data_IF_808456732797
#
_entry.id   IF_808456732797
#
_cell.length_a   1.000
_cell.length_b   1.000
_cell.length_c   1.000
_cell.angle_alpha   90.00
_cell.angle_beta   90.00
_cell.angle_gamma   90.00
#
_symmetry.space_group_name_H-M   'P 1'
#
loop_
_entity.id
_entity.type
_entity.pdbx_description
1 polymer ?
#
# COMPACT_ATOMS: atom_id res chain seq x y z
N UNK A 1 9.62 56.46 -49.41
CA UNK A 1 10.80 56.62 -49.07
C UNK A 1 11.24 55.41 -47.85
N UNK A 2 11.77 54.41 -48.23
CA UNK A 2 11.95 52.96 -47.43
C UNK A 2 12.91 53.26 -46.15
N UNK A 3 12.33 52.51 -45.25
CA UNK A 3 12.85 51.76 -43.75
C UNK A 3 12.22 51.07 -43.30
N UNK A 4 13.00 49.68 -43.82
CA UNK A 4 13.09 48.22 -43.72
C UNK A 4 12.79 47.71 -42.47
N UNK A 5 11.73 46.54 -42.42
CA UNK A 5 11.37 45.57 -41.39
C UNK A 5 13.05 44.97 -41.19
N UNK A 6 12.98 44.55 -40.02
CA UNK A 6 14.29 43.25 -39.24
C UNK A 6 13.08 42.79 -38.73
N UNK A 7 12.72 41.41 -39.26
CA UNK A 7 12.07 40.52 -37.56
C UNK A 7 13.24 39.79 -37.50
N UNK A 8 13.99 39.46 -36.82
CA UNK A 8 14.56 38.85 -35.75
C UNK A 8 13.91 37.54 -35.36
N UNK A 9 13.41 36.46 -35.97
CA UNK A 9 13.01 35.50 -34.76
C UNK A 9 14.29 34.39 -34.83
N UNK A 10 14.63 34.68 -33.61
CA UNK A 10 15.36 33.33 -33.28
C UNK A 10 15.11 32.18 -32.82
N UNK A 11 14.89 31.14 -34.18
CA UNK A 11 14.78 29.68 -33.41
C UNK A 11 15.40 28.89 -32.23
N UNK A 12 15.30 29.20 -31.27
CA UNK A 12 16.05 27.94 -30.05
C UNK A 12 15.29 26.30 -30.55
N UNK A 13 16.45 25.85 -31.29
CA UNK A 13 16.43 23.73 -31.28
C UNK A 13 16.55 23.23 -30.09
N UNK A 14 16.21 23.30 -28.62
CA UNK A 14 16.20 22.35 -27.84
C UNK A 14 16.05 20.95 -28.08
N UNK A 15 17.27 20.14 -28.64
CA UNK A 15 17.27 18.91 -28.75
C UNK A 15 17.14 18.44 -27.29
N UNK A 16 15.65 17.36 -27.45
CA UNK A 16 15.61 16.73 -26.57
C UNK A 16 16.32 15.50 -27.11
N UNK A 17 17.34 14.62 -25.92
CA UNK A 17 17.87 13.68 -25.76
C UNK A 17 16.71 13.38 -25.17
N UNK A 18 16.32 12.13 -25.69
CA UNK A 18 15.76 10.83 -25.53
C UNK A 18 16.55 9.83 -25.00
N UNK A 19 16.85 10.26 -23.46
CA UNK A 19 17.53 9.00 -22.88
C UNK A 19 16.31 8.41 -22.52
N UNK A 20 16.52 6.90 -22.72
CA UNK A 20 15.47 5.88 -21.92
C UNK A 20 15.16 5.84 -20.75
N UNK A 21 13.98 6.71 -20.45
CA UNK A 21 13.87 5.97 -19.05
C UNK A 21 13.97 4.73 -19.06
N UNK A 22 14.39 4.20 -18.22
CA UNK A 22 14.93 2.77 -17.75
C UNK A 22 13.07 2.01 -17.38
N UNK A 23 13.20 0.77 -17.70
CA UNK A 23 12.19 0.47 -17.54
C UNK A 23 12.46 0.33 -15.41
N UNK A 24 11.38 1.20 -14.94
CA UNK A 24 11.32 0.61 -13.59
C UNK A 24 10.28 -0.90 -14.14
N UNK A 25 11.23 -1.41 -13.62
CA UNK A 25 10.76 -3.60 -13.30
C UNK A 25 9.87 -3.12 -11.78
N UNK A 26 8.78 -2.59 -11.81
CA UNK A 26 7.82 -3.00 -10.87
C UNK A 26 7.52 -4.85 -10.67
N UNK A 27 8.80 -5.20 -9.85
CA UNK A 27 8.84 -6.47 -9.53
C UNK A 27 7.73 -6.27 -8.27
N UNK A 28 6.67 -6.55 -7.96
CA UNK A 28 5.61 -6.58 -6.87
C UNK A 28 5.74 -7.86 -6.37
N UNK A 29 7.06 -8.16 -6.08
CA UNK A 29 7.01 -9.92 -5.27
C UNK A 29 5.81 -10.33 -4.33
N UNK A 30 4.71 -10.67 -4.27
CA UNK A 30 4.14 -11.36 -2.93
C UNK A 30 4.96 -12.63 -2.51
N UNK A 31 6.42 -12.07 -2.17
CA UNK A 31 7.94 -13.17 -1.97
C UNK A 31 7.37 -13.39 -0.07
N UNK A 32 6.97 -14.63 -0.67
CA UNK A 32 7.27 -15.21 1.63
C UNK A 32 5.66 -15.94 1.57
N UNK A 33 5.86 -17.22 2.08
CA UNK A 33 4.72 -17.87 2.11
C UNK A 33 3.50 -17.40 2.83
N UNK A 34 3.06 -16.74 2.40
CA UNK A 34 1.46 -15.85 2.79
C UNK A 34 0.97 -17.29 3.41
N UNK A 35 1.40 -17.82 4.74
CA UNK A 35 0.82 -19.04 5.31
C UNK A 35 -0.96 -18.73 5.51
N UNK A 36 -1.82 -18.98 4.82
CA UNK A 36 -3.07 -19.40 4.87
C UNK A 36 -3.57 -19.47 6.35
N UNK A 37 -2.63 -20.96 6.36
CA UNK A 37 -3.19 -21.32 7.80
C UNK A 37 -2.92 -20.94 9.27
N UNK A 38 -2.09 -20.04 9.22
CA UNK A 38 -1.72 -19.12 10.18
C UNK A 38 -2.67 -17.79 10.55
N UNK A 39 -3.61 -17.42 10.03
CA UNK A 39 -4.43 -16.40 9.97
C UNK A 39 -5.79 -17.30 10.56
N UNK A 40 -6.50 -16.48 11.43
CA UNK A 40 -8.03 -16.57 11.90
C UNK A 40 -8.59 -16.21 10.57
N UNK A 41 -8.74 -15.32 9.83
CA UNK A 41 -9.25 -14.52 9.07
C UNK A 41 -8.25 -13.75 7.99
N UNK A 42 -8.90 -13.70 6.77
CA UNK A 42 -8.48 -13.09 5.79
C UNK A 42 -9.25 -12.50 4.62
N UNK A 43 -8.75 -10.98 4.84
CA UNK A 43 -9.19 -10.40 3.56
C UNK A 43 -8.35 -10.56 2.38
N UNK A 44 -9.12 -10.61 1.03
CA UNK A 44 -8.62 -10.62 -0.30
C UNK A 44 -9.17 -9.34 -0.72
N UNK A 45 -8.10 -8.62 -1.73
CA UNK A 45 -8.64 -7.42 -2.79
C UNK A 45 -7.86 -7.45 -3.86
N UNK A 46 -7.20 -6.20 -4.27
CA UNK A 46 -6.80 -6.22 -5.45
C UNK A 46 -5.66 -4.77 -5.21
N UNK A 47 -4.50 -5.27 -5.59
CA UNK A 47 -3.80 -4.11 -6.42
C UNK A 47 -3.59 -3.15 -6.87
N UNK A 48 -2.46 -2.54 -6.80
CA UNK A 48 -2.36 -1.20 -8.44
C UNK A 48 -2.22 -2.12 -9.38
N UNK A 49 -2.15 -2.95 -9.91
CA UNK A 49 -1.70 -3.92 -10.82
C UNK A 49 -2.84 -5.01 -11.30
N UNK A 50 -4.11 -4.98 -10.28
CA UNK A 50 -5.05 -5.87 -10.63
C UNK A 50 -4.56 -7.12 -10.17
N UNK A 51 -3.44 -7.52 -9.67
CA UNK A 51 -2.86 -8.87 -8.83
C UNK A 51 -3.83 -9.19 -7.57
N UNK A 52 -4.13 -10.27 -6.96
CA UNK A 52 -5.11 -10.25 -5.47
C UNK A 52 -3.59 -10.07 -4.39
N UNK A 53 -4.23 -9.58 -3.94
CA UNK A 53 -3.81 -9.07 -2.63
C UNK A 53 -4.25 -9.33 -1.09
N UNK A 54 -3.69 -9.91 -0.09
CA UNK A 54 -4.36 -9.94 0.67
C UNK A 54 -4.10 -9.37 2.46
N UNK A 55 -4.87 -9.11 2.75
CA UNK A 55 -4.79 -9.16 4.95
C UNK A 55 -4.93 -10.15 5.45
N UNK A 56 -4.04 -10.89 6.22
CA UNK A 56 -4.11 -11.69 7.25
C UNK A 56 -4.65 -11.18 8.32
N UNK A 57 -5.25 -11.72 9.31
CA UNK A 57 -5.89 -11.54 10.63
C UNK A 57 -5.11 -12.50 12.12
N UNK A 58 -3.98 -11.87 11.94
CA UNK A 58 -3.60 -13.36 12.85
C UNK A 58 -4.40 -13.60 14.27
N UNK A 59 -4.78 -12.38 14.81
CA UNK A 59 -5.48 -12.37 16.30
C UNK A 59 -6.74 -11.25 16.16
N UNK A 60 -7.71 -11.39 16.87
CA UNK A 60 -8.46 -10.25 17.21
C UNK A 60 -8.66 -10.25 18.69
N UNK A 61 -8.34 -9.32 19.52
CA UNK A 61 -8.64 -9.23 21.02
C UNK A 61 -9.22 -8.12 21.23
N UNK A 62 -10.47 -8.08 22.70
CA UNK A 62 -11.02 -7.39 22.13
C UNK A 62 -10.83 -6.70 23.93
N UNK A 63 -10.52 -5.61 24.33
CA UNK A 63 -10.56 -5.17 25.92
C UNK A 63 -11.61 -5.11 26.82
N UNK A 64 -11.82 -4.92 28.23
CA UNK A 64 -12.87 -4.47 28.96
C UNK A 64 -13.64 -3.31 28.78
N UNK A 65 -13.21 -2.60 27.83
CA UNK A 65 -13.99 -0.77 27.37
C UNK A 65 -14.58 -1.71 26.05
N UNK A 66 -14.20 -2.87 25.40
CA UNK A 66 -14.84 -3.41 23.93
C UNK A 66 -13.86 -2.35 22.75
N UNK A 67 -12.52 -2.15 23.10
CA UNK A 67 -11.69 -1.74 21.84
C UNK A 67 -10.84 -2.79 21.49
N UNK A 68 -11.66 -2.68 20.13
CA UNK A 68 -10.88 -4.07 19.59
C UNK A 68 -9.32 -3.72 18.54
N UNK A 69 -8.56 -4.39 19.07
CA UNK A 69 -7.31 -4.78 18.52
C UNK A 69 -6.84 -5.65 17.77
N UNK A 70 -6.59 -5.62 16.47
CA UNK A 70 -5.95 -6.53 15.16
C UNK A 70 -4.75 -6.60 15.44
N UNK A 71 -3.83 -8.36 15.31
CA UNK A 71 -2.77 -8.39 14.64
C UNK A 71 -2.46 -8.42 13.75
N UNK A 72 -2.05 -7.72 12.39
CA UNK A 72 -2.59 -8.66 11.45
C UNK A 72 -0.85 -8.14 10.44
N UNK A 73 -0.97 -8.92 9.55
CA UNK A 73 0.35 -9.42 8.39
C UNK A 73 -0.75 -8.96 6.86
N UNK A 74 0.30 -8.35 6.10
CA UNK A 74 -0.05 -8.38 4.46
C UNK A 74 0.84 -9.05 3.33
N UNK A 75 0.34 -9.17 2.55
CA UNK A 75 1.00 -9.92 1.62
C UNK A 75 2.05 -9.43 0.81
N UNK A 76 2.22 -8.79 1.19
CA UNK A 76 3.17 -7.80 0.27
C UNK A 76 4.60 -8.03 1.27
N UNK A 77 5.25 -8.25 -0.30
CA UNK A 77 7.24 -7.97 0.11
C UNK A 77 7.78 -7.74 -0.93
N UNK A 78 8.77 -7.76 -0.72
CA UNK A 78 10.18 -7.31 -2.15
C UNK A 78 11.23 -8.42 -1.79
N UNK A 79 11.21 -9.59 -2.32
CA UNK A 79 12.54 -10.46 -2.34
C UNK A 79 12.30 -11.29 -1.03
N UNK A 80 13.19 -11.22 0.18
CA UNK A 80 13.06 -12.04 1.30
C UNK A 80 12.52 -10.87 2.44
N UNK A 81 12.30 -9.54 2.10
CA UNK A 81 11.80 -8.37 2.63
C UNK A 81 10.24 -8.24 3.08
N UNK A 82 9.47 -8.41 4.21
CA UNK A 82 8.28 -8.09 4.53
C UNK A 82 7.78 -6.85 5.43
N UNK A 83 6.51 -6.09 5.00
CA UNK A 83 6.22 -5.54 6.17
C UNK A 83 6.42 -5.59 7.45
N UNK A 84 6.06 -6.39 8.35
CA UNK A 84 6.16 -7.54 9.01
C UNK A 84 4.34 -7.03 10.19
N UNK A 85 4.27 -7.51 11.09
CA UNK A 85 2.54 -7.15 12.11
C UNK A 85 2.57 -6.71 11.76
N UNK A 86 1.40 -5.70 12.10
CA UNK A 86 0.86 -4.48 12.75
C UNK A 86 -0.04 -4.70 13.62
N UNK A 87 -0.14 -3.80 14.99
CA UNK A 87 -0.89 -3.95 15.92
C UNK A 87 -2.37 -2.82 15.46
N UNK A 88 -3.01 -3.16 14.84
CA UNK A 88 -4.12 -1.86 14.86
C UNK A 88 -5.56 -1.77 15.57
N UNK A 89 -5.55 -1.02 16.52
CA UNK A 89 -6.28 -0.57 16.90
C UNK A 89 -7.57 0.05 16.47
N UNK A 90 -9.37 -0.68 16.47
CA UNK A 90 -9.82 -0.20 16.06
C UNK A 90 -10.75 1.00 16.73
N UNK A 91 -10.64 2.07 15.84
CA UNK A 91 -11.83 2.44 17.21
C UNK A 91 -12.72 3.03 16.36
N UNK A 92 -14.24 3.30 17.40
CA UNK A 92 -15.82 3.20 16.57
C UNK A 92 -15.63 4.38 16.16
N UNK A 93 -16.32 4.41 14.88
CA UNK A 93 -16.74 5.84 13.89
C UNK A 93 -15.66 5.79 13.32
N UNK A 94 -14.51 5.58 13.01
CA UNK A 94 -13.13 5.84 12.49
C UNK A 94 -13.11 5.42 11.26
N UNK A 95 -13.27 6.34 10.26
CA UNK A 95 -13.10 5.78 8.60
C UNK A 95 -12.04 5.31 8.14
N UNK A 96 -10.42 5.43 8.98
CA UNK A 96 -9.20 5.20 9.07
C UNK A 96 -8.54 5.12 10.54
N UNK A 97 -7.78 3.84 10.24
CA UNK A 97 -6.96 3.90 11.70
C UNK A 97 -5.48 3.63 10.57
N UNK A 98 -4.41 4.04 11.84
CA UNK A 98 -3.28 4.24 11.72
C UNK A 98 -2.09 3.00 12.01
N UNK A 99 -1.45 2.75 12.10
CA UNK A 99 -0.04 1.88 12.94
C UNK A 99 0.93 1.92 12.77
N UNK A 100 2.12 1.49 13.31
CA UNK A 100 3.54 1.33 12.63
C UNK A 100 3.95 0.31 13.37
N UNK A 101 4.87 -0.35 13.09
CA UNK A 101 5.96 -1.45 13.74
C UNK A 101 7.24 -0.85 13.95
N UNK A 102 7.59 -2.03 14.84
CA UNK A 102 9.26 -1.50 15.76
C UNK A 102 10.16 -1.27 13.96
N UNK A 103 9.97 -1.84 12.96
CA UNK A 103 10.61 -1.99 11.89
C UNK A 103 10.82 -0.64 11.38
N UNK A 104 9.82 0.21 11.39
CA UNK A 104 9.43 1.37 11.07
C UNK A 104 8.82 1.61 9.57
N UNK A 105 7.71 0.29 9.67
CA UNK A 105 6.78 0.19 8.67
C UNK A 105 5.80 0.90 9.61
N UNK A 106 4.78 1.06 8.27
CA UNK A 106 3.54 2.43 8.53
C UNK A 106 2.58 1.57 7.43
N UNK A 107 1.24 1.21 8.10
CA UNK A 107 -0.01 0.80 7.72
C UNK A 107 -0.99 1.82 7.79
N UNK A 108 -2.09 2.03 6.81
CA UNK A 108 -3.03 2.70 6.99
C UNK A 108 -4.42 1.72 6.53
N UNK A 109 -5.31 1.04 7.54
CA UNK A 109 -6.71 0.47 7.18
C UNK A 109 -7.67 1.51 6.93
N UNK A 110 -8.52 1.17 6.09
CA UNK A 110 -9.93 2.32 5.74
C UNK A 110 -10.86 1.28 5.45
N UNK A 111 -11.88 2.41 5.81
CA UNK A 111 -13.26 1.58 6.41
C UNK A 111 -14.23 2.46 5.67
N UNK A 112 -15.21 1.34 4.81
CA UNK A 112 -16.70 2.27 3.87
C UNK A 112 -17.88 2.05 4.83
N UNK A 113 -17.77 1.37 5.87
CA UNK A 113 -18.91 1.11 6.75
C UNK A 113 -18.08 0.87 8.52
N UNK A 114 -18.13 1.53 8.71
CA UNK A 114 -18.02 1.18 10.80
C UNK A 114 -16.41 0.79 10.82
N UNK A 115 -15.64 1.04 11.65
CA UNK A 115 -14.26 0.57 11.84
C UNK A 115 -14.74 -0.80 12.53
N UNK A 116 -14.60 -1.72 11.81
CA UNK A 116 -14.81 -3.38 11.88
C UNK A 116 -13.84 -4.04 10.79
N UNK A 117 -13.53 -5.16 10.90
CA UNK A 117 -12.79 -6.16 9.87
C UNK A 117 -13.71 -6.52 8.83
N UNK A 118 -15.00 -6.66 8.83
CA UNK A 118 -15.89 -6.89 7.45
C UNK A 118 -16.41 -5.56 6.83
N UNK A 119 -15.93 -4.20 7.92
CA UNK A 119 -16.13 -2.75 7.13
C UNK A 119 -15.01 -2.72 6.43
N UNK A 120 -13.60 -2.96 6.37
CA UNK A 120 -12.48 -2.84 6.15
C UNK A 120 -12.27 -2.99 4.25
N UNK A 121 -12.44 -1.71 3.43
CA UNK A 121 -12.35 -1.61 2.34
C UNK A 121 -11.12 -1.53 1.50
N UNK A 122 -9.94 -1.06 2.36
CA UNK A 122 -8.90 -0.89 1.96
C UNK A 122 -7.45 -0.80 2.75
N UNK A 123 -6.44 -1.16 2.68
CA UNK A 123 -4.92 -0.67 3.03
C UNK A 123 -4.16 -0.22 2.54
N UNK A 124 -3.30 0.55 2.98
CA UNK A 124 -1.67 1.33 2.62
C UNK A 124 -0.80 0.54 3.43
N UNK A 125 0.30 -0.03 3.24
CA UNK A 125 1.34 -0.24 3.65
C UNK A 125 2.90 0.32 3.34
N UNK A 126 3.67 0.78 4.11
CA UNK A 126 5.02 1.62 3.16
C UNK A 126 5.86 0.82 4.51
N UNK A 127 7.46 0.34 4.08
CA UNK A 127 7.74 -0.38 4.58
C UNK A 127 9.53 0.06 4.34
N UNK A 128 10.42 0.09 5.22
CA UNK A 128 11.93 0.72 4.45
C UNK A 128 11.98 -1.17 3.73
N UNK A 129 13.11 -0.83 2.90
CA UNK A 129 13.88 -1.88 2.19
C UNK A 129 15.36 -0.88 1.42
N UNK A 130 16.11 -1.69 2.19
CA UNK A 130 17.78 -0.83 2.02
C UNK A 130 17.52 0.46 2.17
N UNK A 131 17.60 1.24 1.24
CA UNK A 131 18.01 2.83 1.06
C UNK A 131 16.58 3.57 0.84
N UNK A 132 15.35 2.57 0.94
CA UNK A 132 14.45 3.47 0.32
C UNK A 132 13.48 2.88 0.90
N UNK A 133 11.95 3.15 0.68
CA UNK A 133 10.75 2.43 1.36
C UNK A 133 9.70 2.00 0.17
N UNK A 134 9.16 1.14 0.30
CA UNK A 134 8.08 0.45 -0.74
C UNK A 134 7.06 1.41 0.05
N UNK A 135 6.05 1.43 -1.33
CA UNK A 135 4.87 1.57 -0.77
C UNK A 135 3.91 1.09 -1.80
N UNK A 136 3.07 -0.07 -1.06
CA UNK A 136 1.86 -0.92 -1.49
C UNK A 136 0.58 -0.48 -1.19
N UNK A 137 -0.52 -1.01 -1.97
CA UNK A 137 -1.93 -0.85 -1.73
C UNK A 137 -2.84 -1.80 -1.86
N UNK A 138 -3.83 -2.57 -1.33
CA UNK A 138 -4.68 -3.71 -1.54
C UNK A 138 -6.64 -2.66 -1.55
N UNK A 139 -6.96 -3.08 -2.27
CA UNK A 139 -7.92 -1.83 -2.99
C UNK A 139 -9.31 -3.65 -2.28
N UNK A 140 -10.51 -2.99 -2.16
CA UNK A 140 -11.94 -3.45 -2.35
C UNK A 140 -11.44 -5.12 -1.62
N UNK A 141 -11.26 -4.58 -0.39
CA UNK A 141 -11.49 -5.85 0.46
C UNK A 141 -12.50 -6.30 0.83
N UNK A 142 -12.67 -7.90 0.89
CA UNK A 142 -13.52 -8.74 0.82
C UNK A 142 -13.09 -9.68 1.99
N UNK A 143 -13.76 -10.59 2.38
CA UNK A 143 -14.04 -11.50 3.52
C UNK A 143 -13.45 -12.89 2.41
N UNK A 144 -12.47 -13.57 2.54
CA UNK A 144 -12.28 -14.95 1.92
C UNK A 144 -12.73 -15.63 2.54
N UNK A 145 -13.82 -16.76 1.99
CA UNK A 145 -14.35 -17.78 2.45
C UNK A 145 -12.65 -19.02 2.54
N UNK A 146 -12.71 -19.41 3.61
CA UNK A 146 -11.54 -20.41 3.32
C UNK A 146 -11.78 -21.78 3.76
#
# INVERSE_FOLDING_TARGET
MSIRHLLCIGSVSLAFSTGALASDDHDHDHGGEFDFDEFALVLEGQDFDGEACYLGIIEESVDKEGNTTLLVETSFAHGTEVPGEFEVVLTEGSERVLSSNENGSQFALFFDQDASVSGASQYLVRWPHDDHFHTDGCYNLGLMEL
#
